data_IF_712265758774
#
_entry.id   IF_712265758774
#
_cell.length_a   1.000
_cell.length_b   1.000
_cell.length_c   1.000
_cell.angle_alpha   90.00
_cell.angle_beta   90.00
_cell.angle_gamma   90.00
#
_symmetry.space_group_name_H-M   'P 1'
#
loop_
_entity.id
_entity.type
_entity.pdbx_description
1 polymer ?
#
# COMPACT_ATOMS: atom_id res chain seq x y z
N UNK A 1 11.36 20.96 -14.38
CA UNK A 1 10.29 20.54 -14.72
C UNK A 1 8.99 20.53 -13.40
N UNK A 2 8.04 20.97 -13.34
CA UNK A 2 7.00 21.19 -12.03
C UNK A 2 5.52 20.90 -12.27
N UNK A 3 4.83 20.61 -11.56
CA UNK A 3 3.53 21.16 -11.75
C UNK A 3 2.98 22.11 -10.82
N UNK A 4 1.72 22.78 -11.86
CA UNK A 4 1.10 24.27 -10.68
C UNK A 4 -0.36 23.53 -10.92
N UNK A 5 -0.98 24.35 -10.04
CA UNK A 5 -2.67 24.04 -9.92
C UNK A 5 -3.40 23.07 -9.08
N UNK A 6 -1.88 22.63 -8.03
CA UNK A 6 -2.14 21.00 -7.65
C UNK A 6 -3.17 21.58 -6.27
N UNK A 7 -4.35 20.86 -6.20
CA UNK A 7 -5.44 20.18 -5.45
C UNK A 7 -5.19 20.75 -4.02
N UNK A 8 -5.39 20.73 -3.01
CA UNK A 8 -5.28 20.55 -1.60
C UNK A 8 -5.58 19.00 -1.35
N UNK A 9 -4.92 19.06 -0.68
CA UNK A 9 -4.89 16.96 -0.47
C UNK A 9 -4.30 16.50 -0.84
N UNK A 10 -4.08 14.84 -0.34
CA UNK A 10 -3.44 13.58 -0.74
C UNK A 10 -3.10 13.66 -2.35
N UNK A 11 -2.03 13.25 -2.52
CA UNK A 11 -1.40 13.24 -4.18
C UNK A 11 -0.15 12.26 -4.28
N UNK A 12 -0.05 11.20 -4.95
CA UNK A 12 0.60 10.42 -5.50
C UNK A 12 1.04 11.05 -6.37
N UNK A 13 2.99 11.90 -6.40
CA UNK A 13 3.53 12.34 -7.63
C UNK A 13 5.05 11.12 -7.84
N UNK A 14 4.63 10.92 -9.32
CA UNK A 14 5.65 9.55 -9.46
C UNK A 14 6.35 10.21 -10.84
N UNK A 15 7.83 9.77 -11.24
CA UNK A 15 8.09 9.80 -12.17
C UNK A 15 8.04 7.98 -13.05
N UNK A 16 7.85 7.94 -13.93
CA UNK A 16 7.73 7.22 -15.15
C UNK A 16 8.25 7.19 -16.33
N UNK A 17 9.51 6.51 -16.63
CA UNK A 17 10.25 6.35 -17.87
C UNK A 17 10.69 4.86 -18.05
N UNK A 18 10.74 4.98 -19.26
CA UNK A 18 10.30 3.72 -20.41
C UNK A 18 12.00 2.80 -20.02
N UNK A 19 11.44 1.53 -19.55
CA UNK A 19 12.99 0.98 -18.78
C UNK A 19 12.97 0.94 -17.71
N UNK A 20 12.74 1.97 -16.71
CA UNK A 20 13.06 2.11 -15.78
C UNK A 20 12.09 1.89 -14.80
N UNK A 21 12.03 1.77 -13.53
CA UNK A 21 11.07 1.32 -11.80
C UNK A 21 10.55 2.74 -11.94
N UNK A 22 9.58 2.98 -11.68
CA UNK A 22 8.88 4.23 -11.16
C UNK A 22 8.98 4.41 -9.97
N UNK A 23 9.23 5.68 -9.67
CA UNK A 23 9.22 6.56 -8.01
C UNK A 23 8.82 7.20 -8.35
N UNK A 24 8.18 7.29 -6.73
CA UNK A 24 7.28 8.38 -6.39
C UNK A 24 7.04 8.52 -4.73
N UNK A 25 6.43 9.57 -4.57
CA UNK A 25 6.20 9.69 -3.10
C UNK A 25 4.69 10.44 -2.93
N UNK A 26 4.25 10.22 -1.38
CA UNK A 26 3.04 10.31 -1.71
C UNK A 26 3.23 11.69 -0.77
N UNK A 27 2.23 12.87 -0.99
CA UNK A 27 2.38 14.37 -0.37
C UNK A 27 1.17 14.73 0.03
N UNK A 28 0.73 15.44 1.25
CA UNK A 28 -0.66 15.94 1.83
C UNK A 28 -0.45 17.29 1.32
N UNK A 29 -0.80 17.82 -0.08
CA UNK A 29 -0.41 19.28 -0.01
C UNK A 29 -1.78 20.46 0.57
N UNK A 30 -0.94 21.73 1.32
CA UNK A 30 -1.43 22.11 1.30
C UNK A 30 -2.10 23.33 0.85
N UNK A 31 -3.02 23.86 0.33
CA UNK A 31 -3.58 25.68 -0.14
C UNK A 31 -2.52 26.55 -0.25
N UNK A 32 -1.92 26.98 -1.53
CA UNK A 32 -0.80 27.76 -1.85
C UNK A 32 0.71 26.93 -1.24
N UNK A 33 0.67 25.78 -0.93
CA UNK A 33 1.82 25.10 -0.86
C UNK A 33 3.28 24.89 -1.89
N UNK A 34 4.35 25.07 -1.81
CA UNK A 34 5.27 24.85 -2.67
C UNK A 34 5.86 23.77 -2.32
N UNK A 35 5.96 22.82 -3.09
CA UNK A 35 6.66 21.78 -2.41
C UNK A 35 8.01 21.63 -3.76
N UNK A 36 9.10 21.82 -3.08
CA UNK A 36 10.65 21.09 -4.06
C UNK A 36 11.02 20.20 -4.00
N UNK A 37 11.74 19.13 -4.95
CA UNK A 37 12.41 18.22 -4.72
C UNK A 37 13.44 18.10 -5.80
N UNK A 38 14.82 18.23 -5.39
CA UNK A 38 15.99 17.51 -6.19
C UNK A 38 16.04 16.48 -6.71
N UNK A 39 16.47 15.94 -7.75
CA UNK A 39 17.31 14.99 -8.58
C UNK A 39 18.40 14.53 -8.49
N UNK A 40 18.53 13.44 -7.54
CA UNK A 40 20.61 13.25 -7.80
C UNK A 40 20.25 12.44 -9.10
N UNK A 41 21.55 13.33 -9.41
CA UNK A 41 21.86 12.57 -10.82
C UNK A 41 22.72 11.16 -10.75
N UNK A 42 23.33 11.02 -9.81
CA UNK A 42 24.04 9.60 -9.51
C UNK A 42 23.62 8.48 -9.29
N UNK A 43 22.60 8.90 -8.62
CA UNK A 43 21.24 7.74 -8.04
C UNK A 43 19.99 7.58 -9.10
N UNK A 44 20.13 8.24 -10.42
CA UNK A 44 18.94 8.33 -10.97
C UNK A 44 17.38 8.28 -9.39
N UNK A 45 17.10 9.21 -8.58
CA UNK A 45 16.10 9.50 -7.97
C UNK A 45 15.96 10.23 -7.34
N UNK A 46 14.91 10.67 -6.25
CA UNK A 46 14.45 11.98 -5.78
C UNK A 46 16.06 12.13 -4.69
N UNK A 47 16.13 13.19 -4.45
CA UNK A 47 17.26 13.24 -3.75
C UNK A 47 16.60 13.21 -2.53
N UNK A 48 16.79 12.58 -1.08
CA UNK A 48 16.39 12.55 0.64
C UNK A 48 16.84 14.27 1.41
N UNK A 49 17.38 14.85 0.53
CA UNK A 49 17.70 15.56 1.23
C UNK A 49 16.57 16.77 1.81
N UNK A 50 16.29 17.85 2.34
CA UNK A 50 15.08 18.57 2.30
C UNK A 50 15.54 19.54 1.91
N UNK A 51 14.97 20.39 1.38
CA UNK A 51 15.22 21.57 0.61
C UNK A 51 14.72 22.77 2.02
N UNK A 52 16.07 23.43 1.78
CA UNK A 52 15.73 24.52 3.03
C UNK A 52 14.58 25.54 2.90
N UNK A 53 14.19 26.16 3.96
CA UNK A 53 12.99 27.47 3.51
C UNK A 53 13.69 28.61 2.59
N UNK A 54 14.91 29.16 2.78
CA UNK A 54 15.20 30.20 1.81
C UNK A 54 15.13 29.63 0.48
N UNK A 55 15.91 28.44 0.02
CA UNK A 55 15.53 28.06 -1.20
C UNK A 55 13.76 28.03 -1.57
N UNK A 56 13.31 27.84 -1.08
CA UNK A 56 11.60 27.52 -1.50
C UNK A 56 11.24 28.86 -1.72
N UNK A 57 11.27 29.71 -1.00
CA UNK A 57 11.32 31.29 -0.55
C UNK A 57 11.88 31.52 -1.73
N UNK A 58 12.96 31.59 -2.46
CA UNK A 58 13.38 32.19 -3.41
C UNK A 58 12.92 31.60 -5.10
N UNK A 59 12.12 29.96 -4.72
CA UNK A 59 11.23 29.65 -5.72
C UNK A 59 9.93 30.56 -5.51
N UNK A 60 9.73 30.86 -4.73
CA UNK A 60 8.04 31.31 -4.29
C UNK A 60 8.17 32.86 -4.88
N UNK A 61 9.20 33.20 -4.55
CA UNK A 61 9.46 35.02 -5.11
C UNK A 61 9.60 35.18 -6.84
N UNK A 62 10.10 33.82 -7.26
CA UNK A 62 10.01 33.61 -8.86
C UNK A 62 8.82 32.67 -9.58
N UNK A 63 8.06 32.78 -9.05
CA UNK A 63 7.02 32.07 -9.49
C UNK A 63 6.59 32.55 -10.74
N UNK A 64 6.47 33.81 -11.26
CA UNK A 64 5.60 34.14 -12.16
C UNK A 64 6.55 34.07 -13.75
N UNK A 65 7.76 34.04 -13.26
CA UNK A 65 9.14 33.92 -14.34
C UNK A 65 8.68 31.92 -14.67
N UNK A 66 8.98 31.46 -13.85
CA UNK A 66 8.71 29.94 -14.27
C UNK A 66 7.09 29.18 -14.38
N UNK A 67 6.48 29.93 -14.17
CA UNK A 67 4.83 29.70 -14.72
C UNK A 67 4.62 28.53 -15.46
N UNK A 68 5.44 29.64 -16.71
CA UNK A 68 5.23 29.05 -18.54
C UNK A 68 6.11 27.55 -18.20
N UNK A 69 6.97 27.30 -17.54
CA UNK A 69 7.66 25.92 -17.24
C UNK A 69 6.77 24.57 -16.21
N UNK A 70 5.91 25.12 -15.92
CA UNK A 70 5.13 24.32 -15.12
C UNK A 70 3.89 23.81 -15.90
N UNK A 71 3.96 22.39 -15.98
CA UNK A 71 2.65 21.53 -16.40
C UNK A 71 1.44 21.78 -15.75
N UNK A 72 -0.10 22.31 -16.07
CA UNK A 72 -1.04 22.09 -15.53
C UNK A 72 -1.22 20.92 -14.49
N UNK A 73 -1.96 20.91 -13.82
CA UNK A 73 -2.74 19.52 -12.88
C UNK A 73 -4.01 18.76 -13.47
N UNK A 74 -3.22 17.77 -14.06
CA UNK A 74 -4.34 16.82 -14.99
C UNK A 74 -5.95 16.77 -14.14
N UNK A 75 -7.14 17.87 -14.09
CA UNK A 75 -7.92 18.27 -13.62
C UNK A 75 -9.14 17.09 -13.87
N UNK A 76 -8.82 16.49 -15.33
CA UNK A 76 -9.91 15.07 -15.76
C UNK A 76 -10.09 14.33 -14.89
N UNK A 77 -8.90 13.90 -14.25
CA UNK A 77 -8.85 12.49 -13.58
C UNK A 77 -8.97 12.51 -11.77
N UNK A 78 -9.14 14.34 -11.58
CA UNK A 78 -9.20 14.75 -9.98
C UNK A 78 -10.49 13.67 -9.84
N UNK A 79 -11.80 13.80 -10.19
CA UNK A 79 -12.46 13.03 -9.82
C UNK A 79 -12.24 11.50 -9.26
N UNK A 80 -11.99 10.96 -10.03
CA UNK A 80 -11.04 9.49 -9.95
C UNK A 80 -10.41 8.92 -8.86
N UNK A 81 -9.32 9.82 -8.59
CA UNK A 81 -8.56 10.06 -7.74
C UNK A 81 -9.02 10.31 -6.22
N UNK A 82 -9.68 11.29 -6.37
CA UNK A 82 -10.49 11.43 -4.85
C UNK A 82 -11.28 9.96 -4.43
N UNK A 83 -12.25 9.49 -5.48
CA UNK A 83 -12.58 8.17 -5.03
C UNK A 83 -11.42 6.88 -4.34
N UNK A 84 -10.66 7.13 -5.07
CA UNK A 84 -9.63 6.16 -4.81
C UNK A 84 -8.63 6.73 -3.52
N UNK A 85 -8.61 7.61 -2.78
CA UNK A 85 -8.41 8.16 -1.86
C UNK A 85 -8.49 9.15 -0.83
N UNK A 86 -10.07 8.69 -0.90
CA UNK A 86 -10.88 9.34 0.29
C UNK A 86 -11.02 9.61 2.00
N UNK A 87 -10.09 8.23 2.21
CA UNK A 87 -9.97 8.27 3.35
C UNK A 87 -8.47 8.44 3.51
N UNK A 88 -7.54 8.60 2.84
CA UNK A 88 -5.91 9.19 2.93
C UNK A 88 -5.81 10.39 3.18
N UNK A 89 -5.55 10.52 4.55
CA UNK A 89 -5.17 11.94 5.56
C UNK A 89 -3.91 12.28 5.76
N UNK A 90 -3.60 13.34 6.07
CA UNK A 90 -2.12 13.29 6.64
C UNK A 90 -1.50 12.55 7.99
N UNK A 91 -2.30 11.89 8.51
CA UNK A 91 -1.53 11.21 9.49
C UNK A 91 -1.69 9.63 8.86
N UNK A 92 -2.07 9.23 7.78
CA UNK A 92 -2.26 7.80 7.14
C UNK A 92 -0.87 8.06 6.67
N UNK A 93 -0.37 9.27 5.34
CA UNK A 93 0.70 9.48 4.81
C UNK A 93 1.54 9.48 5.38
N UNK A 94 2.16 10.01 6.98
CA UNK A 94 3.16 10.04 8.29
C UNK A 94 2.70 9.17 8.67
N UNK A 95 1.94 8.31 8.80
CA UNK A 95 2.37 6.89 9.22
C UNK A 95 2.70 5.81 8.15
N UNK A 96 2.55 6.04 6.57
CA UNK A 96 2.76 5.13 5.84
C UNK A 96 4.03 5.41 4.80
N UNK A 97 4.39 6.66 4.45
CA UNK A 97 5.24 7.04 3.57
C UNK A 97 7.03 6.60 4.45
N UNK A 98 7.66 5.95 3.54
CA UNK A 98 8.63 5.39 3.85
C UNK A 98 10.05 6.84 4.33
N UNK A 99 11.08 6.73 5.32
CA UNK A 99 11.57 7.52 6.34
C UNK A 99 12.12 8.42 5.59
N UNK A 100 12.81 7.64 4.32
CA UNK A 100 13.76 8.25 3.18
C UNK A 100 12.48 9.21 2.28
N UNK A 101 11.09 9.18 2.24
CA UNK A 101 10.36 9.85 1.48
C UNK A 101 10.12 9.10 0.15
N UNK A 102 10.60 7.85 -0.30
CA UNK A 102 10.57 7.65 -1.90
C UNK A 102 9.67 5.93 -1.66
N UNK A 103 9.19 5.95 -2.65
CA UNK A 103 8.29 4.74 -2.92
C UNK A 103 8.81 4.97 -4.38
N UNK A 104 9.51 3.43 -4.44
CA UNK A 104 9.92 2.81 -5.74
C UNK A 104 9.33 1.36 -6.03
N UNK A 105 8.64 1.42 -7.61
CA UNK A 105 9.00 0.08 -7.79
C UNK A 105 9.96 -1.37 -7.94
N UNK A 106 11.25 -0.88 -7.58
CA UNK A 106 12.41 -1.57 -7.24
C UNK A 106 12.41 -1.35 -5.85
N UNK A 107 12.59 -2.50 -4.79
CA UNK A 107 12.97 -2.11 -3.86
C UNK A 107 14.00 -2.14 -3.68
N UNK A 108 14.78 -1.33 -2.52
CA UNK A 108 16.01 -1.25 -2.13
C UNK A 108 16.23 -2.21 -1.25
N UNK A 109 17.08 -3.31 -1.73
CA UNK A 109 17.57 -4.44 -0.84
C UNK A 109 18.66 -4.88 -0.61
N UNK A 110 18.87 -5.43 0.73
CA UNK A 110 20.26 -5.36 1.58
C UNK A 110 19.81 -6.60 2.15
N UNK A 111 20.85 -7.66 1.93
CA UNK A 111 21.02 -9.31 2.52
C UNK A 111 21.15 -8.69 3.88
N UNK A 112 20.80 -10.30 4.57
CA UNK A 112 21.07 -10.31 6.00
C UNK A 112 22.03 -9.77 6.43
N UNK A 113 23.57 -10.64 5.48
CA UNK A 113 24.85 -10.39 5.54
C UNK A 113 25.49 -9.29 5.76
N UNK A 114 24.63 -8.26 4.77
CA UNK A 114 25.10 -7.00 4.98
C UNK A 114 24.31 -5.89 6.09
N UNK A 115 23.39 -6.33 6.33
CA UNK A 115 23.00 -5.93 7.47
C UNK A 115 23.65 -5.98 8.79
N UNK A 116 23.82 -7.49 9.31
CA UNK A 116 24.65 -7.51 10.39
C UNK A 116 26.39 -7.03 10.16
N UNK A 117 26.65 -6.69 8.98
CA UNK A 117 28.28 -6.38 8.86
C UNK A 117 28.24 -4.89 9.30
N UNK A 118 27.52 -4.01 8.90
CA UNK A 118 26.60 -2.48 9.31
C UNK A 118 26.42 -2.27 10.11
N UNK A 119 25.97 -2.88 10.92
CA UNK A 119 25.47 -3.01 12.23
C UNK A 119 26.21 -3.35 13.51
N UNK A 120 27.24 -2.98 13.75
CA UNK A 120 27.90 -3.31 14.95
C UNK A 120 27.72 -3.96 16.31
N UNK A 121 26.16 -3.57 16.49
CA UNK A 121 25.53 -4.22 17.99
C UNK A 121 25.12 -5.56 18.08
N UNK A 122 24.67 -5.32 16.54
CA UNK A 122 24.11 -6.79 16.04
C UNK A 122 24.98 -8.41 15.29
N UNK A 123 26.63 -7.17 15.01
CA UNK A 123 27.67 -8.15 15.24
C UNK A 123 27.88 -8.77 15.55
N UNK A 124 28.06 -7.96 17.00
CA UNK A 124 28.72 -8.05 18.04
C UNK A 124 27.94 -9.28 18.82
N UNK A 125 26.55 -9.14 18.98
CA UNK A 125 25.99 -10.61 19.40
C UNK A 125 25.61 -11.69 18.71
N UNK A 126 26.02 -11.55 17.01
CA UNK A 126 25.43 -12.75 16.52
C UNK A 126 26.99 -13.42 16.77
N UNK A 127 28.33 -12.48 16.69
CA UNK A 127 29.56 -13.16 16.57
C UNK A 127 29.90 -13.50 14.81
N UNK A 128 29.64 -12.79 14.36
CA UNK A 128 29.67 -13.03 12.83
C UNK A 128 31.28 -12.99 12.57
N UNK A 129 32.55 -14.01 12.49
CA UNK A 129 33.38 -13.93 11.95
C UNK A 129 33.56 -15.12 10.94
N UNK A 130 32.06 -14.89 10.61
CA UNK A 130 31.74 -16.12 9.67
C UNK A 130 30.54 -15.36 7.98
N UNK A 131 30.89 -14.32 7.76
CA UNK A 131 31.00 -13.40 6.68
C UNK A 131 31.54 -13.90 5.57
N UNK A 132 31.28 -14.45 4.03
CA UNK A 132 31.66 -14.75 2.70
C UNK A 132 32.34 -13.58 2.39
N UNK A 133 33.76 -13.86 2.74
CA UNK A 133 34.52 -12.32 1.99
C UNK A 133 35.44 -12.97 0.68
N UNK A 134 36.41 -12.23 0.01
CA UNK A 134 37.34 -12.36 -1.32
C UNK A 134 37.95 -13.34 -0.76
N UNK A 135 38.38 -13.63 0.99
CA UNK A 135 39.56 -14.27 1.38
C UNK A 135 38.75 -15.72 2.37
N UNK A 136 38.10 -15.91 2.40
CA UNK A 136 37.09 -17.04 2.93
C UNK A 136 35.63 -16.95 2.41
N UNK A 137 35.52 -17.59 0.79
CA UNK A 137 34.81 -17.97 -0.01
C UNK A 137 33.42 -19.02 0.66
N UNK A 138 34.01 -20.04 1.10
CA UNK A 138 32.98 -21.49 1.48
C UNK A 138 32.46 -20.92 3.48
N UNK A 139 32.43 -19.71 3.89
CA UNK A 139 31.64 -19.76 5.19
C UNK A 139 30.39 -19.68 4.59
N UNK A 140 29.87 -20.03 5.44
CA UNK A 140 28.26 -20.15 5.80
C UNK A 140 27.25 -18.98 5.88
N UNK A 141 26.43 -18.93 4.55
CA UNK A 141 25.82 -18.03 4.27
C UNK A 141 24.31 -17.69 4.89
N UNK A 142 23.78 -16.71 5.22
CA UNK A 142 22.47 -16.35 5.40
C UNK A 142 21.36 -16.78 4.44
N UNK A 143 20.54 -17.84 4.16
CA UNK A 143 19.81 -18.57 3.49
C UNK A 143 18.69 -18.78 4.12
N UNK A 144 17.82 -18.98 2.77
CA UNK A 144 16.13 -19.57 3.02
C UNK A 144 16.65 -20.94 2.99
N UNK A 145 15.25 -21.53 3.22
CA UNK A 145 15.38 -23.23 3.00
C UNK A 145 15.63 -23.60 1.52
N UNK A 146 15.33 -22.33 0.96
CA UNK A 146 15.81 -22.99 -0.57
C UNK A 146 17.47 -22.75 -1.37
N UNK A 147 18.01 -22.40 0.04
CA UNK A 147 19.27 -21.95 -0.32
C UNK A 147 19.50 -19.84 -0.69
N UNK A 148 18.90 -19.70 -1.28
CA UNK A 148 19.05 -18.40 -1.51
C UNK A 148 19.28 -17.29 -0.56
N UNK A 149 19.83 -15.91 -0.53
CA UNK A 149 20.43 -15.02 0.24
C UNK A 149 18.86 -14.49 0.64
N UNK A 150 19.10 -14.19 1.91
CA UNK A 150 18.07 -13.65 2.89
C UNK A 150 18.01 -12.16 2.44
N UNK A 151 17.38 -11.74 1.49
CA UNK A 151 16.95 -10.11 1.88
C UNK A 151 16.21 -9.51 2.31
N UNK A 152 16.17 -7.94 2.66
CA UNK A 152 15.10 -7.86 3.63
C UNK A 152 15.50 -6.13 2.39
N UNK A 153 14.08 -5.34 3.03
CA UNK A 153 14.35 -3.87 2.26
C UNK A 153 15.15 -3.11 3.07
N UNK A 154 15.66 -2.24 2.37
CA UNK A 154 16.82 -1.26 3.46
C UNK A 154 16.09 -0.23 4.34
N UNK A 155 16.44 -0.11 5.58
CA UNK A 155 15.88 0.63 6.33
C UNK A 155 15.51 2.09 5.43
N UNK A 156 14.18 2.47 6.54
CA UNK A 156 14.16 3.99 5.31
C UNK A 156 13.43 4.06 4.09
N UNK A 157 13.44 3.07 3.64
CA UNK A 157 12.92 2.87 2.67
C UNK A 157 12.01 2.15 1.73
N UNK A 158 11.70 1.31 3.06
CA UNK A 158 9.94 0.64 3.43
C UNK A 158 8.61 1.39 3.43
N UNK A 159 7.29 1.18 2.88
CA UNK A 159 6.26 1.28 3.22
C UNK A 159 6.11 0.69 4.67
N UNK A 160 5.97 1.47 5.36
CA UNK A 160 5.57 1.15 6.84
C UNK A 160 3.91 1.10 6.85
N UNK A 161 3.69 -0.32 6.62
CA UNK A 161 2.64 -1.13 6.31
C UNK A 161 2.33 -1.13 7.51
N UNK A 162 0.99 -1.74 8.47
CA UNK A 162 0.85 -2.21 9.62
C UNK A 162 1.01 -3.35 9.40
N UNK A 163 1.74 -3.90 10.28
CA UNK A 163 1.52 -5.97 10.74
C UNK A 163 0.13 -6.64 11.19
N UNK A 164 -0.02 -7.34 9.92
CA UNK A 164 -1.37 -8.07 10.84
C UNK A 164 -1.07 -8.82 11.43
N UNK A 165 -1.64 -8.87 12.67
CA UNK A 165 -1.24 -9.30 13.91
C UNK A 165 -1.48 -11.00 13.99
N UNK A 166 -0.56 -11.63 14.27
CA UNK A 166 -1.12 -13.77 14.09
C UNK A 166 -2.06 -14.03 14.52
N UNK A 167 -2.85 -15.01 13.94
CA UNK A 167 -3.64 -15.67 14.66
C UNK A 167 -3.34 -16.36 16.39
N UNK A 168 -4.19 -15.99 17.21
CA UNK A 168 -4.21 -16.53 18.05
C UNK A 168 -5.20 -18.33 18.15
N UNK A 169 -4.01 -19.24 18.03
CA UNK A 169 -5.12 -20.57 17.54
C UNK A 169 -5.50 -20.87 18.97
N UNK A 170 -7.40 -20.87 19.45
CA UNK A 170 -7.50 -21.23 20.20
C UNK A 170 -7.96 -22.61 20.22
N UNK A 171 -7.61 -23.81 20.82
CA UNK A 171 -8.48 -25.42 20.76
C UNK A 171 -9.80 -25.41 20.54
N UNK A 172 -10.44 -24.16 20.69
CA UNK A 172 -12.17 -24.02 20.59
C UNK A 172 -12.98 -23.66 19.39
N UNK A 173 -11.78 -22.65 18.36
CA UNK A 173 -12.12 -22.54 17.17
C UNK A 173 -12.93 -23.13 16.36
N UNK A 174 -13.62 -22.85 16.14
CA UNK A 174 -15.08 -23.46 14.65
C UNK A 174 -14.85 -22.82 13.48
N UNK A 175 -13.80 -22.92 12.57
CA UNK A 175 -13.85 -22.28 11.22
C UNK A 175 -12.94 -21.04 11.44
N UNK A 176 -13.03 -20.03 10.40
CA UNK A 176 -12.16 -19.25 10.32
C UNK A 176 -12.96 -17.58 10.56
N UNK A 177 -12.38 -17.29 11.42
CA UNK A 177 -13.12 -15.78 12.29
C UNK A 177 -11.89 -14.98 12.63
N UNK A 178 -11.25 -14.20 11.73
CA UNK A 178 -10.14 -13.10 11.94
C UNK A 178 -10.95 -11.60 12.71
N UNK A 179 -12.53 -11.98 13.40
CA UNK A 179 -12.82 -10.50 13.91
C UNK A 179 -11.59 -9.89 15.06
N UNK A 180 -10.94 -11.24 15.60
CA UNK A 180 -10.30 -10.66 16.84
C UNK A 180 -9.34 -10.08 16.49
N UNK A 181 -8.33 -10.26 15.25
CA UNK A 181 -7.09 -9.90 14.39
C UNK A 181 -7.30 -8.65 14.13
N UNK A 182 -8.92 -7.96 13.66
CA UNK A 182 -9.19 -7.07 13.04
C UNK A 182 -9.42 -6.02 14.32
N UNK A 183 -10.02 -6.05 15.09
CA UNK A 183 -10.47 -5.31 16.32
C UNK A 183 -9.04 -5.11 17.01
N UNK A 184 -8.06 -5.81 17.17
CA UNK A 184 -6.42 -5.53 17.66
C UNK A 184 -5.88 -5.15 16.36
N UNK A 185 -5.92 -4.84 15.58
CA UNK A 185 -5.28 -4.23 14.60
C UNK A 185 -6.33 -2.36 14.44
N UNK A 186 -7.37 -2.81 14.41
CA UNK A 186 -8.18 -1.18 14.78
C UNK A 186 -7.62 -0.68 16.05
N UNK A 187 -7.39 -1.31 17.05
CA UNK A 187 -6.91 -0.43 18.71
C UNK A 187 -5.55 0.10 18.15
N UNK A 188 -4.47 -0.60 17.57
CA UNK A 188 -3.36 -0.45 17.17
C UNK A 188 -3.15 1.11 16.57
N UNK A 189 -4.29 0.98 15.32
CA UNK A 189 -4.70 2.60 14.73
C UNK A 189 -5.89 3.45 15.87
N UNK A 190 -5.23 3.17 17.05
CA UNK A 190 -6.49 4.44 17.76
C UNK A 190 -7.43 4.57 18.00
N UNK A 191 -8.02 3.32 17.21
CA UNK A 191 -9.98 2.69 17.23
C UNK A 191 -10.17 3.31 16.20
N UNK A 192 -9.80 4.29 15.38
CA UNK A 192 -10.28 4.63 13.82
C UNK A 192 -10.11 3.73 13.12
N UNK A 193 -11.20 2.94 12.52
CA UNK A 193 -11.08 2.16 11.33
C UNK A 193 -11.38 2.73 9.89
N UNK A 194 -11.17 4.10 9.89
CA UNK A 194 -11.15 4.60 8.81
C UNK A 194 -9.69 4.30 8.34
N UNK A 195 -8.57 4.43 8.92
CA UNK A 195 -7.27 4.12 8.95
C UNK A 195 -7.00 2.94 8.30
N UNK A 196 -7.60 1.44 8.48
CA UNK A 196 -7.37 0.52 7.83
C UNK A 196 -8.20 0.48 6.28
N UNK A 197 -9.01 1.36 6.25
CA UNK A 197 -9.13 1.56 4.74
C UNK A 197 -8.07 2.65 4.24
N UNK A 198 -8.16 3.69 4.64
CA UNK A 198 -6.99 4.45 4.24
C UNK A 198 -5.16 3.72 3.87
N UNK A 199 -5.41 2.72 4.49
CA UNK A 199 -4.27 2.14 4.09
C UNK A 199 -4.42 0.52 3.14
N UNK A 200 -5.10 0.18 2.57
CA UNK A 200 -5.94 -0.12 1.73
C UNK A 200 -6.02 0.56 0.46
N UNK A 201 -6.63 1.63 0.47
CA UNK A 201 -6.06 2.88 -0.56
C UNK A 201 -4.85 3.40 -0.88
N UNK A 202 -3.99 3.24 0.05
CA UNK A 202 -2.60 3.79 -0.24
C UNK A 202 -1.65 2.29 -0.74
N UNK A 203 -1.79 1.42 -0.41
CA UNK A 203 -1.73 0.14 -1.15
C UNK A 203 -1.89 -0.33 -2.42
N UNK A 204 -3.33 -0.02 -2.45
CA UNK A 204 -3.55 -0.10 -3.80
C UNK A 204 -2.92 1.18 -4.63
N UNK A 205 -2.82 2.43 -4.65
CA UNK A 205 -2.40 3.41 -5.34
C UNK A 205 -0.90 3.34 -5.56
N UNK A 206 -0.26 2.82 -4.39
CA UNK A 206 1.24 1.92 -4.81
C UNK A 206 1.04 1.08 -5.65
N UNK A 207 0.35 0.20 -5.54
CA UNK A 207 0.33 -0.68 -6.89
C UNK A 207 0.15 -0.68 -8.01
N UNK A 208 -0.78 0.19 -8.36
CA UNK A 208 -1.68 0.35 -9.56
C UNK A 208 -0.53 1.30 -10.11
N UNK A 209 -0.24 2.67 -9.52
CA UNK A 209 0.05 4.06 -9.72
C UNK A 209 1.86 3.48 -9.83
N UNK A 210 2.33 3.22 -8.84
CA UNK A 210 3.41 2.84 -8.40
C UNK A 210 4.19 1.26 -9.01
N UNK A 211 3.51 0.72 -9.23
CA UNK A 211 3.88 -0.68 -10.09
C UNK A 211 4.75 -1.10 -8.31
N UNK A 212 4.32 -1.23 -7.28
CA UNK A 212 5.15 -1.61 -5.72
C UNK A 212 4.46 -2.71 -5.59
N UNK A 213 5.23 -3.50 -5.44
CA UNK A 213 4.86 -5.12 -5.01
C UNK A 213 4.28 -5.48 -4.00
N UNK A 214 5.08 -4.31 -2.65
CA UNK A 214 4.59 -4.61 -1.52
C UNK A 214 3.57 -4.26 -1.04
N UNK A 215 2.59 -2.62 -2.01
CA UNK A 215 1.46 -2.23 -2.23
C UNK A 215 -0.22 -3.70 -2.48
N UNK A 216 0.69 -4.40 -3.55
CA UNK A 216 -0.33 -5.75 -3.81
C UNK A 216 -0.09 -6.17 -2.61
N UNK A 217 0.88 -7.16 -1.81
CA UNK A 217 0.78 -7.78 -1.10
C UNK A 217 -0.14 -7.44 0.19
N UNK A 218 0.31 -6.07 0.52
CA UNK A 218 -0.68 -5.45 1.54
C UNK A 218 -2.25 -5.36 0.99
N UNK A 219 -2.13 -4.67 0.02
CA UNK A 219 -3.82 -4.76 -0.02
C UNK A 219 -4.57 -6.56 -0.31
N UNK A 220 -3.62 -7.50 -0.85
CA UNK A 220 -4.32 -8.53 -0.50
C UNK A 220 -4.66 -8.92 0.89
N UNK A 221 -3.48 -8.51 1.52
CA UNK A 221 -3.80 -9.33 3.06
C UNK A 221 -4.82 -8.83 3.68
N UNK A 222 -4.62 -7.42 3.47
CA UNK A 222 -5.83 -6.57 4.23
C UNK A 222 -7.48 -6.73 3.80
N UNK A 223 -7.71 -6.88 2.16
CA UNK A 223 -8.74 -7.65 2.14
C UNK A 223 -9.15 -9.03 2.55
N UNK A 224 -8.49 -9.67 2.82
CA UNK A 224 -8.70 -11.27 2.92
C UNK A 224 -8.79 -11.17 4.37
N UNK A 225 -8.34 -10.01 5.40
CA UNK A 225 -8.42 -10.35 7.01
C UNK A 225 -9.85 -9.91 6.67
N UNK A 226 -10.57 -8.99 5.86
CA UNK A 226 -11.95 -8.59 6.35
C UNK A 226 -12.74 -9.50 5.93
N UNK A 227 -12.80 -9.90 4.47
CA UNK A 227 -13.40 -11.01 4.16
C UNK A 227 -13.68 -11.83 4.97
N UNK A 228 -12.47 -12.23 5.82
CA UNK A 228 -12.76 -13.04 6.97
C UNK A 228 -13.26 -13.26 8.27
N UNK A 229 -14.03 -11.75 8.78
CA UNK A 229 -14.45 -11.21 9.64
C UNK A 229 -15.97 -11.29 9.94
N UNK A 230 -16.50 -12.61 10.11
CA UNK A 230 -18.19 -13.00 10.14
C UNK A 230 -19.19 -12.42 11.15
N UNK A 231 -17.98 -12.20 12.24
CA UNK A 231 -18.76 -11.92 13.68
C UNK A 231 -18.34 -9.96 13.58
N UNK A 232 -17.77 -9.59 12.96
CA UNK A 232 -17.48 -7.87 12.98
C UNK A 232 -18.72 -7.44 11.79
N UNK A 233 -19.64 -8.09 10.69
CA UNK A 233 -20.45 -8.13 10.31
C UNK A 233 -21.39 -7.06 10.60
N UNK A 234 -21.84 -7.41 11.87
CA UNK A 234 -22.87 -6.42 12.59
C UNK A 234 -22.29 -5.34 13.28
N UNK A 235 -20.93 -5.55 14.16
CA UNK A 235 -21.04 -4.41 15.34
C UNK A 235 -19.98 -2.99 14.42
N UNK A 236 -19.68 -3.94 13.18
CA UNK A 236 -18.64 -3.07 12.41
C UNK A 236 -19.27 -2.96 11.10
N UNK A 237 -20.24 -2.50 10.96
CA UNK A 237 -21.67 -2.82 9.45
C UNK A 237 -21.32 -1.65 8.40
N UNK A 238 -20.76 -0.37 9.50
CA UNK A 238 -20.90 0.65 8.50
C UNK A 238 -18.97 0.75 7.80
N UNK A 239 -17.75 0.01 8.49
CA UNK A 239 -16.63 0.23 8.14
C UNK A 239 -16.82 -1.06 6.15
N UNK A 240 -17.78 -2.15 7.01
CA UNK A 240 -17.69 -2.92 5.94
C UNK A 240 -18.89 -2.32 4.71
N UNK A 241 -19.75 -1.88 4.94
CA UNK A 241 -20.51 -0.95 3.67
C UNK A 241 -19.23 0.13 3.20
N UNK A 242 -18.69 0.70 3.36
CA UNK A 242 -17.25 1.86 3.10
C UNK A 242 -16.25 0.93 2.19
N UNK A 243 -16.24 -0.27 2.84
CA UNK A 243 -15.02 -1.21 2.39
C UNK A 243 -15.45 -1.77 0.53
N UNK A 244 -16.71 -1.62 0.83
CA UNK A 244 -17.88 -2.36 -0.48
C UNK A 244 -17.14 -1.08 -1.56
N UNK A 245 -17.45 -0.08 -0.94
CA UNK A 245 -17.55 1.24 -2.26
C UNK A 245 -15.83 1.78 -1.93
N UNK A 246 -15.11 1.32 -1.57
CA UNK A 246 -13.51 1.09 -1.54
C UNK A 246 -13.45 0.35 -3.01
N UNK A 247 -13.13 -0.98 -2.29
CA UNK A 247 -13.38 -2.12 -3.49
C UNK A 247 -13.96 -1.88 -4.76
N UNK A 248 -14.63 -1.42 -4.99
CA UNK A 248 -15.92 -0.61 -6.28
C UNK A 248 -14.98 0.10 -7.13
N UNK A 249 -14.52 1.52 -6.56
CA UNK A 249 -13.66 2.28 -6.90
C UNK A 249 -12.49 2.02 -7.47
N UNK A 250 -11.69 1.00 -6.16
CA UNK A 250 -10.40 0.64 -7.19
C UNK A 250 -10.75 -0.15 -8.10
N UNK A 251 -11.61 -1.10 -8.15
CA UNK A 251 -12.03 -2.23 -9.06
C UNK A 251 -12.21 -1.91 -10.55
N UNK A 252 -12.85 -0.56 -10.07
CA UNK A 252 -13.20 0.13 -11.38
C UNK A 252 -12.44 0.93 -12.15
N UNK A 253 -11.16 1.17 -11.57
CA UNK A 253 -10.42 2.00 -11.97
C UNK A 253 -9.15 1.51 -12.54
N UNK A 254 -8.77 0.01 -12.05
CA UNK A 254 -8.01 -1.03 -12.55
C UNK A 254 -8.29 -1.25 -14.03
N UNK A 255 -7.45 -1.17 -15.21
CA UNK A 255 -7.58 -1.82 -16.16
C UNK A 255 -7.65 -3.17 -16.22
N UNK A 256 -8.42 -3.56 -17.48
CA UNK A 256 -9.74 -4.36 -17.39
C UNK A 256 -8.59 -6.27 -17.61
N UNK A 257 -7.71 -5.95 -18.51
CA UNK A 257 -6.09 -6.85 -19.01
C UNK A 257 -4.95 -7.00 -17.81
N UNK A 258 -5.05 -5.65 -16.98
CA UNK A 258 -3.99 -5.32 -15.93
C UNK A 258 -4.30 -6.74 -14.85
N UNK A 259 -5.69 -7.62 -14.50
CA UNK A 259 -6.24 -8.10 -13.83
C UNK A 259 -5.63 -9.36 -14.30
N UNK A 260 -6.23 -9.81 -15.58
CA UNK A 260 -5.53 -10.90 -16.56
C UNK A 260 -3.99 -11.65 -16.74
N UNK A 261 -3.59 -10.63 -16.13
CA UNK A 261 -1.74 -10.95 -16.54
C UNK A 261 -1.81 -11.01 -14.93
N UNK A 262 -1.87 -10.27 -13.83
CA UNK A 262 -1.09 -10.28 -11.93
C UNK A 262 -2.21 -11.44 -11.25
N UNK A 263 -3.77 -11.23 -11.72
CA UNK A 263 -4.65 -11.74 -10.71
C UNK A 263 -5.44 -13.01 -11.56
N UNK A 264 -5.13 -13.67 -13.10
CA UNK A 264 -5.37 -14.49 -13.58
C UNK A 264 -4.93 -15.86 -13.10
N UNK A 265 -4.05 -16.46 -12.31
CA UNK A 265 -3.26 -17.68 -12.16
C UNK A 265 -3.86 -17.31 -10.44
N UNK A 266 -4.82 -18.22 -10.06
CA UNK A 266 -5.46 -17.92 -9.07
C UNK A 266 -5.92 -17.00 -8.47
N UNK A 267 -7.15 -16.44 -8.99
CA UNK A 267 -8.10 -14.77 -8.95
C UNK A 267 -8.39 -15.04 -7.31
N UNK A 268 -7.28 -14.70 -6.47
CA UNK A 268 -7.46 -14.46 -5.12
C UNK A 268 -8.50 -13.78 -5.08
N UNK A 269 -8.83 -12.59 -5.30
CA UNK A 269 -10.33 -11.50 -4.92
C UNK A 269 -11.44 -12.71 -5.16
N UNK A 270 -11.49 -13.59 -6.37
CA UNK A 270 -12.79 -14.18 -6.92
C UNK A 270 -13.01 -15.29 -5.93
N UNK A 271 -11.90 -15.62 -5.10
CA UNK A 271 -12.02 -16.98 -3.82
C UNK A 271 -12.69 -15.82 -2.62
N UNK A 272 -11.72 -14.78 -2.10
CA UNK A 272 -11.86 -14.15 -0.91
C UNK A 272 -13.15 -13.49 -0.86
N UNK A 273 -13.40 -13.01 -2.45
CA UNK A 273 -14.84 -12.16 -2.12
C UNK A 273 -15.99 -13.26 -2.11
N UNK A 274 -16.11 -14.47 -2.57
CA UNK A 274 -17.49 -15.68 -2.88
C UNK A 274 -17.20 -15.74 -1.04
N UNK A 275 -15.96 -15.85 -0.08
CA UNK A 275 -16.16 -16.28 1.20
C UNK A 275 -17.13 -14.86 1.97
N UNK A 276 -16.39 -13.73 1.40
CA UNK A 276 -17.32 -12.68 2.21
C UNK A 276 -18.71 -12.46 1.44
N UNK A 277 -19.38 -12.67 0.33
CA UNK A 277 -20.73 -12.79 0.09
C UNK A 277 -20.93 -14.00 1.06
N UNK A 278 -20.79 -15.25 0.64
CA UNK A 278 -21.17 -16.15 1.46
C UNK A 278 -21.43 -15.64 3.04
N UNK A 279 -20.77 -15.31 3.82
CA UNK A 279 -19.98 -14.50 5.33
C UNK A 279 -21.43 -14.11 5.44
N UNK A 280 -21.79 -12.47 4.54
CA UNK A 280 -22.90 -11.93 4.49
C UNK A 280 -24.22 -12.25 4.49
N UNK A 281 -24.45 -13.34 3.53
CA UNK A 281 -25.77 -14.00 3.24
C UNK A 281 -25.87 -15.02 4.32
N UNK A 282 -25.19 -15.87 5.00
CA UNK A 282 -25.56 -16.43 5.86
C UNK A 282 -25.16 -16.23 7.03
N UNK A 283 -24.70 -14.48 7.58
CA UNK A 283 -24.70 -14.32 8.75
C UNK A 283 -26.20 -13.78 9.61
N UNK A 284 -26.33 -13.91 10.59
CA UNK A 284 -27.77 -13.62 11.36
C UNK A 284 -27.35 -12.10 11.71
N UNK A 285 -26.49 -11.49 11.79
CA UNK A 285 -26.36 -10.14 12.33
C UNK A 285 -26.09 -8.92 11.50
N UNK A 286 -25.74 -9.47 10.40
CA UNK A 286 -25.77 -8.32 9.40
C UNK A 286 -26.82 -7.68 8.82
N UNK A 287 -26.68 -6.52 8.67
CA UNK A 287 -27.64 -5.40 8.73
C UNK A 287 -28.49 -5.57 7.71
N UNK A 288 -29.48 -4.74 6.77
CA UNK A 288 -30.06 -5.46 5.87
C UNK A 288 -29.43 -4.50 4.58
N UNK A 289 -29.13 -3.41 4.83
CA UNK A 289 -28.42 -2.25 3.93
C UNK A 289 -26.75 -2.72 3.94
N UNK A 290 -26.44 -3.91 4.83
CA UNK A 290 -24.90 -4.71 4.01
C UNK A 290 -25.12 -5.49 3.09
N UNK A 291 -26.23 -6.40 3.40
CA UNK A 291 -26.67 -7.35 2.46
C UNK A 291 -27.04 -6.91 1.56
N UNK A 292 -27.63 -5.75 0.86
CA UNK A 292 -28.10 -5.25 -0.31
C UNK A 292 -26.53 -4.49 -1.06
N UNK A 293 -25.97 -4.02 -0.75
CA UNK A 293 -24.85 -3.72 -0.89
C UNK A 293 -24.20 -4.21 -1.43
N UNK A 294 -23.73 -5.55 -0.89
CA UNK A 294 -22.73 -6.87 -1.11
C UNK A 294 -23.49 -7.36 -2.45
N UNK A 295 -25.02 -7.42 -2.12
CA UNK A 295 -25.89 -8.40 -3.69
C UNK A 295 -25.32 -7.76 -4.81
N UNK A 296 -25.49 -5.78 -4.65
CA UNK A 296 -25.53 -5.20 -5.81
C UNK A 296 -23.88 -5.10 -6.60
N UNK A 297 -22.79 -4.90 -5.25
CA UNK A 297 -21.34 -5.50 -5.90
C UNK A 297 -20.66 -6.69 -6.30
N UNK A 298 -21.86 -7.84 -5.85
CA UNK A 298 -21.56 -8.99 -6.75
C UNK A 298 -22.01 -9.13 -7.74
N UNK A 299 -23.38 -8.13 -8.19
CA UNK A 299 -23.67 -8.28 -9.36
C UNK A 299 -22.44 -7.81 -10.47
N UNK A 300 -22.28 -6.43 -9.74
CA UNK A 300 -21.17 -5.52 -10.43
C UNK A 300 -20.10 -6.21 -10.85
N UNK A 301 -19.64 -7.06 -10.40
CA UNK A 301 -18.05 -7.95 -10.48
C UNK A 301 -18.74 -8.83 -11.59
N UNK A 302 -19.87 -9.71 -11.36
CA UNK A 302 -19.75 -10.84 -12.34
C UNK A 302 -20.78 -10.22 -13.72
N UNK A 303 -21.23 -8.96 -14.01
CA UNK A 303 -21.31 -8.12 -15.13
C UNK A 303 -20.16 -7.87 -15.32
N UNK A 304 -19.42 -7.29 -14.93
CA UNK A 304 -17.93 -6.29 -15.91
C UNK A 304 -16.91 -7.36 -15.92
N UNK A 305 -16.51 -8.28 -14.86
CA UNK A 305 -15.44 -8.91 -14.84
C UNK A 305 -15.62 -10.68 -15.34
N UNK A 306 -17.23 -10.96 -15.48
CA UNK A 306 -17.78 -12.26 -15.82
C UNK A 306 -17.01 -13.22 -14.53
N UNK A 307 -16.81 -12.97 -13.82
CA UNK A 307 -16.49 -13.43 -12.49
C UNK A 307 -17.40 -14.47 -11.97
N UNK A 308 -17.20 -15.67 -11.27
CA UNK A 308 -18.84 -16.43 -11.24
C UNK A 308 -18.10 -16.55 -9.26
N UNK A 309 -19.43 -16.33 -8.46
CA UNK A 309 -18.96 -16.11 -7.47
C UNK A 309 -19.73 -17.28 -7.20
N UNK A 310 -20.71 -18.33 -7.42
CA UNK A 310 -21.45 -19.43 -6.98
C UNK A 310 -20.31 -20.44 -5.93
N UNK A 311 -20.63 -20.75 -5.10
CA UNK A 311 -19.73 -21.83 -4.65
C UNK A 311 -20.71 -23.03 -4.79
N UNK A 312 -19.86 -23.84 -5.33
CA UNK A 312 -20.10 -25.71 -5.76
C UNK A 312 -19.87 -26.01 -3.52
#
# INVERSE_FOLDING_TARGET
MGLKMIPAGVHFIYCSVKGAPRIGFFHNFKSEEIVVKKWDRLKETFSVEIVCDEEVNRFRMNLKTIDSSLGPYPFEHYRSWYALTDFINCDTVERLNPLKGQISAQAELISMETCLMENEELNATVGCSNSVDREHPIRTRFVDTQGLPIMKIREGYEIRFMAIPQLVVDENRVGIDYSDRLERLIRQMGDDWKQLLAEIQFAFACFLLGQVFEGFEQWKRLIHLLCCCPSALGPRSEMFISFIRVLFFELKECPTDFFVDIVSRDNFLTTTLSMFFANIRDSGIAPPELRKKSMQFKTYLTKEFKWDFECE
#
